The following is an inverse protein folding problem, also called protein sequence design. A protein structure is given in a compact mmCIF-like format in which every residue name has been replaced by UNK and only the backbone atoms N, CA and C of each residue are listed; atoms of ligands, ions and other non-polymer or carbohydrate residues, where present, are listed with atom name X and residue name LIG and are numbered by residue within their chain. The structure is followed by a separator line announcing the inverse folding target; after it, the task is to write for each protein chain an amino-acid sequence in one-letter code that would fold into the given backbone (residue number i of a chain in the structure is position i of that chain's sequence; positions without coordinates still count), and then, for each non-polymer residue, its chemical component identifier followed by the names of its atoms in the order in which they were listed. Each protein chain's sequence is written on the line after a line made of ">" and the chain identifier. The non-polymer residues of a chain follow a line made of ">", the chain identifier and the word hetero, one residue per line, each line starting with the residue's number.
data_IF_339160118788
#
_entry.id   IF_339160118788
#
_cell.length_a   1.000
_cell.length_b   1.000
_cell.length_c   1.000
_cell.angle_alpha   90.00
_cell.angle_beta   90.00
_cell.angle_gamma   90.00
#
_symmetry.space_group_name_H-M   'P 1'
#
loop_
_entity.id
_entity.type
_entity.pdbx_description
1 polymer ?
#
# COMPACT_ATOMS: atom_id res chain seq x y z
N UNK A 1 1.56 39.35 -19.85
CA UNK A 1 1.78 37.58 -19.81
C UNK A 1 2.38 37.55 -17.99
N UNK A 2 0.91 37.18 -17.37
CA UNK A 2 1.02 36.94 -15.87
C UNK A 2 1.71 35.59 -15.31
N UNK A 3 3.02 36.07 -15.08
CA UNK A 3 4.10 34.69 -14.33
C UNK A 3 3.44 33.87 -13.23
N UNK A 4 2.90 32.73 -13.62
CA UNK A 4 2.14 31.91 -12.86
C UNK A 4 2.91 32.00 -11.25
N UNK A 5 2.17 32.29 -10.45
CA UNK A 5 2.95 32.76 -8.50
C UNK A 5 3.44 31.22 -8.36
N UNK A 6 4.71 30.99 -7.54
CA UNK A 6 5.63 30.07 -7.62
C UNK A 6 4.02 28.58 -7.17
N UNK A 7 3.08 29.11 -6.14
CA UNK A 7 2.70 27.91 -5.40
C UNK A 7 2.34 27.46 -7.07
N UNK A 8 1.38 27.99 -7.56
CA UNK A 8 0.77 27.18 -9.10
C UNK A 8 1.86 26.19 -9.89
N UNK A 9 2.95 27.19 -9.91
CA UNK A 9 4.34 26.21 -10.66
C UNK A 9 4.26 24.38 -9.91
N UNK A 10 4.25 24.49 -8.53
CA UNK A 10 4.60 23.32 -8.27
C UNK A 10 3.66 22.45 -7.80
N UNK A 11 2.13 23.00 -7.81
CA UNK A 11 1.06 22.40 -8.35
C UNK A 11 0.88 21.90 -9.49
N UNK A 12 1.44 22.50 -10.54
CA UNK A 12 1.29 22.02 -12.20
C UNK A 12 2.72 20.95 -12.16
N UNK A 13 3.78 20.87 -11.25
CA UNK A 13 4.74 19.80 -11.40
C UNK A 13 4.22 18.69 -10.67
N UNK A 14 3.34 18.77 -9.83
CA UNK A 14 3.34 18.03 -8.73
C UNK A 14 2.41 16.68 -9.22
N UNK A 15 0.93 17.54 -10.29
CA UNK A 15 0.49 16.83 -11.40
C UNK A 15 0.91 16.04 -12.73
N UNK A 16 1.58 17.04 -12.63
CA UNK A 16 2.93 16.19 -14.09
C UNK A 16 3.73 15.25 -14.15
N UNK A 17 3.94 14.87 -12.84
CA UNK A 17 4.76 13.60 -12.43
C UNK A 17 4.06 12.68 -12.74
N UNK A 18 4.33 12.16 -13.19
CA UNK A 18 3.68 10.55 -13.88
C UNK A 18 4.21 9.40 -13.19
N UNK A 19 5.18 9.11 -13.00
CA UNK A 19 5.67 8.02 -11.71
C UNK A 19 5.06 8.53 -10.71
N UNK A 20 4.52 9.19 -9.85
CA UNK A 20 3.25 9.61 -8.92
C UNK A 20 1.96 8.78 -8.92
N UNK A 21 1.60 9.63 -10.73
CA UNK A 21 0.41 9.53 -11.41
C UNK A 21 -0.12 7.68 -11.20
N UNK A 22 1.28 7.25 -12.05
CA UNK A 22 0.60 5.86 -12.02
C UNK A 22 0.87 5.10 -10.93
N UNK A 23 2.00 5.08 -9.48
CA UNK A 23 1.87 4.65 -8.78
C UNK A 23 0.92 4.78 -7.69
N UNK A 24 0.03 5.96 -7.77
CA UNK A 24 -1.13 6.57 -7.02
C UNK A 24 -2.30 5.55 -7.73
N UNK A 25 -2.60 5.80 -9.18
CA UNK A 25 -4.03 4.90 -10.05
C UNK A 25 -3.31 3.19 -9.59
N UNK A 26 -2.35 2.56 -10.03
CA UNK A 26 -2.10 1.36 -9.36
C UNK A 26 -2.73 0.83 -7.67
N UNK A 27 -2.11 2.08 -6.97
CA UNK A 27 -2.99 2.01 -5.80
C UNK A 27 -4.26 2.31 -5.39
N UNK A 28 -4.98 2.69 -6.05
CA UNK A 28 -6.37 2.67 -6.23
C UNK A 28 -7.29 1.44 -7.07
N UNK A 29 -5.93 1.07 -7.80
CA UNK A 29 -7.14 -0.19 -8.85
C UNK A 29 -6.83 -1.57 -7.64
N UNK A 30 -5.45 -1.58 -6.55
CA UNK A 30 -5.91 -2.35 -5.76
C UNK A 30 -6.79 -2.47 -4.67
N UNK A 31 -6.97 -1.59 -4.31
CA UNK A 31 -7.92 -0.51 -3.06
C UNK A 31 -9.27 -1.46 -3.78
N UNK A 32 -9.96 -1.01 -4.84
CA UNK A 32 -10.85 -1.01 -5.98
C UNK A 32 -10.62 -2.69 -5.66
N UNK A 33 -9.79 -3.11 -5.87
CA UNK A 33 -9.95 -5.24 -6.31
C UNK A 33 -10.93 -5.45 -5.33
N UNK A 34 -10.11 -4.86 -4.03
CA UNK A 34 -10.62 -5.62 -2.68
C UNK A 34 -11.52 -5.45 -2.39
N UNK A 35 -12.52 -4.20 -2.82
CA UNK A 35 -13.97 -4.16 -2.48
C UNK A 35 -14.46 -4.88 -3.81
N UNK A 36 -14.46 -5.44 -4.65
CA UNK A 36 -14.42 -6.35 -5.58
C UNK A 36 -14.77 -7.96 -5.38
N UNK A 37 -13.51 -7.73 -4.72
CA UNK A 37 -13.39 -9.19 -4.01
C UNK A 37 -14.22 -8.83 -3.13
N UNK A 38 -14.41 -8.62 -2.03
CA UNK A 38 -15.31 -8.59 -0.67
C UNK A 38 -16.91 -8.60 -1.30
N UNK A 39 -17.17 -7.86 -2.60
CA UNK A 39 -18.87 -7.97 -3.02
C UNK A 39 -19.16 -9.33 -3.87
N UNK A 40 -18.02 -9.47 -4.75
CA UNK A 40 -18.12 -10.73 -5.45
C UNK A 40 -18.31 -12.31 -4.66
N UNK A 41 -16.96 -12.40 -3.96
CA UNK A 41 -16.35 -13.78 -3.59
C UNK A 41 -17.23 -13.66 -1.74
N UNK A 42 -17.09 -13.09 -1.27
CA UNK A 42 -17.84 -12.96 0.19
C UNK A 42 -19.20 -12.72 0.37
N UNK A 43 -19.42 -11.68 -1.00
CA UNK A 43 -21.25 -11.17 -1.24
C UNK A 43 -21.64 -10.06 -0.12
N UNK A 44 -20.36 -9.43 0.40
CA UNK A 44 -20.62 -8.03 1.38
C UNK A 44 -20.22 -6.79 1.08
N UNK A 45 -21.08 -5.84 1.07
CA UNK A 45 -21.20 -4.35 0.95
C UNK A 45 -19.82 -3.91 2.02
N UNK A 46 -19.08 -3.96 1.97
CA UNK A 46 -17.99 -3.08 2.96
C UNK A 46 -17.06 -2.25 2.30
N UNK A 47 -17.50 -0.73 2.10
CA UNK A 47 -17.05 0.18 1.89
C UNK A 47 -15.41 0.36 2.99
N UNK A 48 -15.53 -0.16 4.10
CA UNK A 48 -14.69 0.24 5.17
C UNK A 48 -13.42 -0.69 4.52
N UNK A 49 -13.30 -1.78 3.88
CA UNK A 49 -12.01 -2.09 2.77
C UNK A 49 -11.30 -1.23 2.13
N UNK A 50 -11.83 0.15 1.96
CA UNK A 50 -10.89 1.20 0.48
C UNK A 50 -9.82 1.61 1.50
N UNK A 51 -10.15 2.15 3.13
CA UNK A 51 -9.23 2.46 4.16
C UNK A 51 -8.77 1.66 5.14
N UNK A 52 -8.86 0.43 4.88
CA UNK A 52 -8.26 -0.67 6.00
C UNK A 52 -6.82 -1.40 5.19
N UNK A 53 -5.98 -1.77 6.18
CA UNK A 53 -4.92 -2.16 6.10
C UNK A 53 -4.57 -4.03 6.35
N UNK A 54 -4.47 -4.45 4.73
CA UNK A 54 -4.40 -5.84 4.87
C UNK A 54 -6.07 -6.35 3.52
N UNK A 55 -5.67 -7.36 3.65
CA UNK A 55 -6.56 -7.79 2.64
C UNK A 55 -5.67 -7.85 1.08
N UNK A 56 -6.43 -8.64 0.09
CA UNK A 56 -5.53 -9.03 -1.51
C UNK A 56 -6.37 -8.29 -2.48
N UNK A 57 -5.83 -7.86 -3.26
CA UNK A 57 -4.40 -7.46 -3.30
C UNK A 57 -3.27 -6.25 -2.42
N UNK A 58 -2.34 -6.15 -2.45
CA UNK A 58 -1.71 -5.08 -1.35
C UNK A 58 -1.37 -4.12 -2.24
N UNK A 59 -2.04 -3.05 -2.02
CA UNK A 59 -2.35 -1.75 -2.73
C UNK A 59 -0.80 -1.18 -1.86
N UNK A 60 0.00 -1.07 -0.93
CA UNK A 60 0.99 -0.56 -0.84
C UNK A 60 2.19 -0.94 -1.55
N UNK A 61 2.42 -2.39 -2.21
CA UNK A 61 3.10 -3.05 -3.23
C UNK A 61 2.45 -2.45 -4.83
N UNK A 62 1.69 -2.55 -4.93
CA UNK A 62 1.00 -1.76 -6.13
C UNK A 62 1.51 -0.18 -6.25
N UNK A 63 1.36 0.45 -5.37
CA UNK A 63 2.10 1.78 -5.32
C UNK A 63 3.49 1.85 -5.87
N UNK A 64 4.32 1.11 -4.79
CA UNK A 64 5.76 1.38 -4.94
C UNK A 64 6.21 0.58 -5.96
N UNK A 65 5.72 -0.57 -6.85
CA UNK A 65 6.36 -1.13 -7.86
C UNK A 65 5.35 -0.61 -9.04
N UNK A 66 4.55 0.19 -9.30
CA UNK A 66 4.00 0.90 -9.87
C UNK A 66 5.07 2.30 -10.54
N UNK A 67 5.09 2.86 -9.33
CA UNK A 67 5.91 3.91 -9.26
C UNK A 67 6.77 3.97 -10.19
N UNK A 68 8.36 2.50 -9.21
CA UNK A 68 9.42 2.08 -10.01
C UNK A 68 9.27 2.00 -11.42
N UNK A 69 8.54 0.70 -11.76
CA UNK A 69 7.71 0.29 -13.54
C UNK A 69 7.83 2.25 -13.95
N UNK A 70 7.35 2.96 -13.72
CA UNK A 70 6.65 4.17 -14.62
C UNK A 70 8.53 4.63 -14.56
N UNK A 71 9.03 5.11 -13.66
CA UNK A 71 10.44 5.21 -13.45
C UNK A 71 10.96 4.81 -14.60
N UNK A 72 11.40 3.19 -14.40
CA UNK A 72 11.86 2.56 -15.34
C UNK A 72 11.77 2.59 -16.73
N UNK A 73 10.31 2.57 -17.35
CA UNK A 73 10.11 2.56 -18.38
C UNK A 73 9.85 4.27 -18.98
N UNK A 74 10.40 5.56 -18.36
CA UNK A 74 10.72 6.70 -18.74
C UNK A 74 11.42 7.26 -18.64
N UNK A 75 12.20 7.06 -17.57
CA UNK A 75 13.82 7.15 -18.15
C UNK A 75 15.08 6.06 -17.80
N UNK A 76 14.12 4.96 -18.08
CA UNK A 76 15.42 3.48 -18.48
C UNK A 76 15.40 2.96 -17.35
N UNK A 77 15.98 1.68 -17.46
CA UNK A 77 15.97 0.72 -16.00
C UNK A 77 17.32 0.98 -15.51
N UNK A 78 18.44 1.54 -15.62
CA UNK A 78 19.56 1.54 -15.80
C UNK A 78 19.99 3.16 -14.50
N UNK A 79 18.82 3.59 -14.80
CA UNK A 79 18.72 5.37 -14.44
C UNK A 79 18.75 4.80 -12.64
N UNK A 80 19.65 5.43 -12.29
CA UNK A 80 19.67 5.49 -10.55
C UNK A 80 17.77 5.36 -9.70
N UNK A 81 17.47 6.48 -10.69
CA UNK A 81 15.86 6.64 -9.70
C UNK A 81 15.11 5.73 -9.74
N UNK A 82 15.23 4.68 -10.75
CA UNK A 82 14.49 3.43 -10.79
C UNK A 82 15.11 2.59 -10.12
N UNK A 83 16.68 2.77 -9.79
CA UNK A 83 17.38 1.78 -8.84
C UNK A 83 16.65 1.77 -7.29
N UNK A 84 17.04 3.49 -6.94
CA UNK A 84 16.03 3.86 -5.67
C UNK A 84 14.74 3.08 -5.48
N UNK A 85 13.80 3.35 -6.17
CA UNK A 85 12.68 3.25 -6.41
C UNK A 85 12.28 1.76 -6.05
N UNK A 86 13.18 1.06 -6.90
CA UNK A 86 13.44 -0.35 -6.67
C UNK A 86 13.61 -0.94 -5.18
N UNK A 87 14.45 -0.37 -4.45
CA UNK A 87 15.11 -0.51 -3.43
C UNK A 87 14.12 -0.07 -2.34
N UNK A 88 13.63 0.98 -2.75
CA UNK A 88 12.31 1.27 -1.73
C UNK A 88 10.57 0.41 -1.38
N UNK A 89 10.63 -0.20 -2.55
CA UNK A 89 9.70 -0.89 -3.33
C UNK A 89 10.56 -2.06 -2.37
N UNK A 90 11.13 -3.01 -2.39
CA UNK A 90 11.54 -3.92 -2.09
C UNK A 90 11.66 -4.33 -0.15
N UNK A 91 12.10 -2.60 0.75
CA UNK A 91 11.91 -2.34 1.73
C UNK A 91 10.22 -2.38 2.19
N UNK A 92 9.36 -1.92 1.04
CA UNK A 92 7.85 -1.67 1.71
C UNK A 92 6.98 -2.95 2.06
N UNK A 93 7.62 -3.92 0.67
CA UNK A 93 7.26 -5.32 0.72
C UNK A 93 7.39 -5.92 1.73
N UNK A 94 9.12 -5.83 2.15
CA UNK A 94 9.62 -6.77 3.15
C UNK A 94 8.46 -6.81 4.41
N UNK A 95 8.78 -5.47 4.64
CA UNK A 95 7.80 -4.31 5.90
C UNK A 95 6.80 -4.99 6.25
N UNK A 96 5.76 -4.86 4.58
CA UNK A 96 4.40 -5.67 4.93
C UNK A 96 3.86 -6.70 4.95
N UNK A 97 5.08 -7.99 4.59
CA UNK A 97 5.08 -9.26 4.72
C UNK A 97 5.93 -9.85 5.88
N UNK A 98 6.02 -8.87 6.74
CA UNK A 98 7.59 -9.40 7.82
C UNK A 98 7.04 -8.66 8.65
N UNK A 99 7.38 -7.53 9.17
CA UNK A 99 6.89 -6.67 10.32
C UNK A 99 5.97 -6.55 10.84
N UNK A 100 5.34 -6.14 9.79
CA UNK A 100 3.52 -5.28 9.98
C UNK A 100 2.87 -7.12 10.47
N UNK A 101 3.06 -8.14 10.07
CA UNK A 101 2.40 -9.54 9.38
C UNK A 101 2.83 -9.60 11.72
N UNK A 102 4.03 -9.63 11.92
CA UNK A 102 4.52 -10.19 13.18
C UNK A 102 4.11 -9.37 14.42
N UNK A 103 3.55 -7.71 14.23
CA UNK A 103 2.91 -6.59 14.68
C UNK A 103 1.35 -7.35 15.47
N UNK A 104 1.12 -7.81 14.35
CA UNK A 104 -0.26 -8.69 13.67
C UNK A 104 -0.70 -9.94 14.71
N UNK A 105 0.70 -10.65 15.06
CA UNK A 105 0.22 -11.96 15.73
C UNK A 105 0.66 -11.55 17.09
N UNK A 106 1.58 -10.19 17.61
CA UNK A 106 1.92 -10.19 18.77
C UNK A 106 0.50 -9.25 19.08
N UNK A 107 -0.16 -8.72 18.30
CA UNK A 107 -1.59 -7.75 19.18
C UNK A 107 -2.88 -8.77 19.20
N UNK A 108 -2.45 -9.94 18.30
CA UNK A 108 -3.19 -11.28 18.79
C UNK A 108 -2.99 -12.26 20.24
N UNK A 109 -1.92 -12.42 20.43
CA UNK A 109 -1.48 -12.68 21.51
C UNK A 109 -1.57 -12.05 22.83
N UNK A 110 -1.44 -10.27 22.90
CA UNK A 110 -2.02 -9.86 23.70
C UNK A 110 -3.39 -9.51 24.17
N UNK A 111 -4.19 -9.51 23.11
CA UNK A 111 -5.35 -9.71 23.15
C UNK A 111 -6.21 -10.94 23.90
N UNK A 112 -5.03 -11.92 24.08
CA UNK A 112 -6.01 -12.72 24.27
C UNK A 112 -5.48 -13.06 25.90
N UNK A 113 -4.25 -12.76 26.49
CA UNK A 113 -4.19 -12.32 27.84
C UNK A 113 -5.56 -12.28 28.82
N UNK A 114 -5.02 -12.89 29.74
CA UNK A 114 -6.56 -12.43 31.01
C UNK A 114 -6.17 -11.31 31.18
N UNK A 115 -7.62 -10.61 32.08
CA UNK A 115 -7.80 -9.54 32.38
C UNK A 115 -7.13 -9.49 34.04
N UNK A 116 -6.53 -10.61 34.42
CA UNK A 116 -5.50 -10.26 35.70
C UNK A 116 -4.27 -10.55 35.42
N UNK A 117 -3.85 -10.24 33.69
CA UNK A 117 -2.46 -10.37 33.82
C UNK A 117 -2.43 -9.18 33.05
N UNK A 118 -3.10 -8.18 31.99
CA UNK A 118 -3.22 -7.36 31.82
C UNK A 118 -4.62 -6.16 31.65
N UNK A 119 -4.34 -5.96 33.23
CA UNK A 119 -5.67 -4.86 33.52
C UNK A 119 -5.80 -4.03 32.64
N UNK A 120 -6.85 -4.42 31.73
CA UNK A 120 -6.85 -2.89 30.50
C UNK A 120 -7.16 -1.59 30.79
N UNK A 121 -6.52 -0.95 30.41
CA UNK A 121 -7.02 0.58 30.22
C UNK A 121 -7.34 0.87 29.01
N UNK A 122 -7.49 -0.21 27.90
CA UNK A 122 -7.81 0.01 26.92
C UNK A 122 -8.61 -0.21 26.44
N UNK A 123 -9.93 0.91 26.29
CA UNK A 123 -11.29 0.41 25.74
C UNK A 123 -11.30 -0.24 24.37
N UNK A 124 -10.16 -0.87 24.28
CA UNK A 124 -10.18 -1.15 22.50
C UNK A 124 -9.08 -2.25 22.59
N UNK A 125 -9.56 -3.31 22.04
CA UNK A 125 -8.13 -4.14 21.40
C UNK A 125 -7.29 -3.75 20.47
N UNK A 126 -6.44 -3.87 20.63
CA UNK A 126 -5.34 -4.12 20.00
C UNK A 126 -5.91 -4.57 18.26
N UNK A 127 -4.95 -4.12 16.98
CA UNK A 127 -5.56 -4.59 16.14
C UNK A 127 -4.50 -5.43 15.49
N UNK A 128 -5.36 -6.44 15.19
CA UNK A 128 -4.82 -8.26 15.16
C UNK A 128 -4.51 -8.42 13.11
N UNK A 129 -5.48 -7.24 12.77
CA UNK A 129 -5.52 -7.20 11.34
C UNK A 129 -4.34 -6.53 10.33
N UNK A 130 -2.96 -6.66 10.87
CA UNK A 130 -1.91 -5.94 10.44
C UNK A 130 -0.83 -6.78 9.43
N UNK A 131 -0.31 -6.24 8.31
CA UNK A 131 0.38 -6.49 7.11
C UNK A 131 -0.04 -7.75 6.23
N UNK A 132 0.21 -8.07 5.55
CA UNK A 132 -0.32 -8.91 4.52
C UNK A 132 0.39 -10.11 4.54
N UNK A 133 -0.17 -11.19 3.60
CA UNK A 133 0.75 -12.64 3.33
C UNK A 133 1.08 -12.23 2.28
N UNK A 134 2.52 -13.04 2.03
CA UNK A 134 3.76 -13.19 1.10
C UNK A 134 3.05 -13.28 -0.45
N UNK A 135 1.47 -13.89 -0.42
CA UNK A 135 0.87 -14.21 -1.73
C UNK A 135 0.51 -12.41 -1.99
N UNK A 136 -0.45 -11.96 -0.93
CA UNK A 136 -0.92 -10.73 -1.31
C UNK A 136 0.03 -9.75 -1.49
N UNK A 137 1.33 -9.74 -1.38
CA UNK A 137 2.90 -9.04 -1.36
C UNK A 137 2.80 -9.03 -2.74
N UNK A 138 2.73 -10.51 -2.87
CA UNK A 138 3.48 -10.17 -4.62
C UNK A 138 2.12 -10.64 -5.22
N UNK A 139 1.22 -10.21 -5.46
CA UNK A 139 -0.05 -10.19 -6.59
C UNK A 139 -0.11 -8.74 -6.45
N UNK A 140 0.19 -7.82 -5.35
CA UNK A 140 0.29 -6.40 -5.10
C UNK A 140 1.34 -6.25 -6.19
N UNK A 141 2.38 -6.18 -5.82
CA UNK A 141 3.73 -6.25 -6.70
C UNK A 141 3.42 -6.63 -8.32
N UNK A 142 2.48 -7.10 -8.31
CA UNK A 142 2.01 -7.53 -10.05
C UNK A 142 1.40 -6.21 -10.59
N UNK A 143 0.27 -6.02 -9.81
CA UNK A 143 -0.87 -4.82 -10.12
C UNK A 143 0.12 -3.71 -10.67
N UNK A 144 0.89 -3.01 -9.77
CA UNK A 144 2.10 -2.03 -10.31
C UNK A 144 2.59 -1.74 -11.44
N UNK A 145 2.96 -2.81 -11.89
CA UNK A 145 3.85 -2.88 -13.42
C UNK A 145 2.89 -3.01 -14.61
N UNK A 146 1.68 -3.85 -14.31
CA UNK A 146 0.56 -4.01 -14.87
C UNK A 146 -0.13 -2.86 -15.99
N UNK A 147 0.03 -1.79 -14.22
CA UNK A 147 -1.21 -0.44 -14.63
C UNK A 147 -0.02 0.30 -15.04
N UNK A 148 0.98 0.72 -14.74
CA UNK A 148 1.89 1.92 -14.92
C UNK A 148 2.40 1.20 -16.27
#
# INVERSE_FOLDING_TARGET
>A
MIDPSPSHAVLRELFDNSALAWGLVACGVAQLSKLLIELIVHRRWRPAVLVETGGMPSSHSALVTGTAACLGWTQGFDHPTFALATVVAFVVMYDASGIRRAAGYTAERVNALSADLWPAPYEKPLKESLGHSRLQVLVGSMVGPAIA
#
